data_IF_567484237646
#
_entry.id   IF_567484237646
#
_cell.length_a   1.000
_cell.length_b   1.000
_cell.length_c   1.000
_cell.angle_alpha   90.00
_cell.angle_beta   90.00
_cell.angle_gamma   90.00
#
_symmetry.space_group_name_H-M   'P 1'
#
loop_
_entity.id
_entity.type
_entity.pdbx_description
1 polymer ?
#
# COMPACT_ATOMS: atom_id res chain seq x y z
N UNK A 1 3.99 8.61 18.79
CA UNK A 1 3.74 7.57 17.88
C UNK A 1 4.92 8.17 16.75
N UNK A 2 6.41 7.71 16.14
CA UNK A 2 6.50 7.91 14.78
C UNK A 2 6.41 6.63 14.09
N UNK A 3 6.25 6.78 13.12
CA UNK A 3 6.04 5.47 11.70
C UNK A 3 6.98 5.70 10.86
N UNK A 4 7.43 4.75 10.79
CA UNK A 4 8.68 4.90 9.60
C UNK A 4 8.50 3.26 8.70
N UNK A 5 7.90 3.32 7.40
CA UNK A 5 7.68 2.28 6.83
C UNK A 5 8.58 2.57 5.53
N UNK A 6 9.46 1.09 5.39
CA UNK A 6 9.91 0.88 4.34
C UNK A 6 9.63 0.12 3.21
N UNK A 7 9.18 0.48 2.38
CA UNK A 7 8.30 0.04 1.24
C UNK A 7 9.73 -1.02 0.55
N UNK A 8 9.76 -2.09 0.16
CA UNK A 8 10.88 -2.98 0.05
C UNK A 8 10.56 -3.16 -1.65
N UNK A 9 9.64 -3.28 -1.83
CA UNK A 9 9.01 -3.01 -3.56
C UNK A 9 7.90 -3.40 -3.94
N UNK A 10 7.14 -3.02 -4.20
CA UNK A 10 6.29 -3.59 -5.73
C UNK A 10 7.08 -4.78 -6.76
N UNK A 11 6.88 -5.59 -7.38
CA UNK A 11 7.73 -6.28 -7.61
C UNK A 11 8.28 -5.55 -9.25
N UNK A 12 9.59 -5.17 -8.95
CA UNK A 12 10.51 -4.30 -9.63
C UNK A 12 11.07 -3.53 -8.65
N UNK A 13 12.32 -4.34 -8.62
CA UNK A 13 13.96 -3.84 -8.20
C UNK A 13 14.48 -2.66 -8.40
N UNK A 14 14.09 -1.60 -7.14
CA UNK A 14 15.03 -0.25 -7.10
C UNK A 14 14.89 -0.12 -5.86
N UNK A 15 16.01 0.10 -5.35
CA UNK A 15 16.04 0.14 -3.41
C UNK A 15 16.40 1.58 -3.96
N UNK A 16 15.76 2.63 -2.99
CA UNK A 16 15.53 4.22 -3.31
C UNK A 16 15.07 3.72 -1.38
N UNK A 17 16.19 4.50 -0.70
CA UNK A 17 15.88 4.77 0.95
C UNK A 17 15.86 6.09 0.77
N UNK A 18 14.69 6.97 0.84
CA UNK A 18 14.45 7.90 1.20
C UNK A 18 15.02 8.46 2.70
N UNK A 19 16.12 9.16 2.94
CA UNK A 19 16.18 9.46 4.55
C UNK A 19 15.15 10.88 4.20
N UNK A 20 13.94 11.65 5.46
CA UNK A 20 14.42 12.90 5.14
C UNK A 20 14.39 12.95 6.72
N UNK A 21 15.61 14.11 6.87
CA UNK A 21 15.94 14.61 7.92
C UNK A 21 15.15 15.80 7.52
N UNK A 22 14.58 16.43 9.35
CA UNK A 22 13.98 17.44 9.07
C UNK A 22 15.06 18.21 10.11
N UNK A 23 15.51 19.51 9.53
CA UNK A 23 16.68 20.03 10.22
C UNK A 23 15.55 21.56 10.84
N UNK A 24 16.04 21.04 12.44
CA UNK A 24 14.93 21.64 13.34
C UNK A 24 15.86 23.50 12.66
N UNK A 25 14.87 24.26 12.44
CA UNK A 25 14.78 25.58 12.14
C UNK A 25 14.69 26.72 13.71
N UNK A 26 16.29 26.97 14.11
CA UNK A 26 16.31 27.91 15.18
C UNK A 26 15.89 29.28 14.72
N UNK A 27 15.03 29.33 16.03
CA UNK A 27 14.61 31.29 15.98
C UNK A 27 15.84 32.25 16.66
N UNK A 28 16.32 33.21 16.01
CA UNK A 28 17.22 33.99 16.36
C UNK A 28 16.92 34.87 17.94
N UNK A 29 17.73 34.27 18.88
CA UNK A 29 17.59 35.37 20.17
C UNK A 29 19.06 35.65 20.25
N UNK A 30 19.39 37.15 19.82
CA UNK A 30 20.30 38.21 19.71
C UNK A 30 20.59 38.66 20.88
N UNK A 31 21.37 38.72 21.90
CA UNK A 31 21.73 39.98 22.46
C UNK A 31 23.53 39.54 22.74
N UNK A 32 24.36 40.40 22.24
CA UNK A 32 25.99 39.77 22.65
C UNK A 32 26.94 40.73 23.85
N UNK A 33 28.19 40.61 23.56
CA UNK A 33 29.10 39.09 23.57
C UNK A 33 29.82 39.77 24.89
N UNK A 34 30.87 38.30 25.41
CA UNK A 34 32.28 38.81 25.82
C UNK A 34 33.07 37.55 25.20
N UNK A 35 34.50 37.64 25.34
CA UNK A 35 35.26 36.65 23.71
C UNK A 35 36.19 35.98 25.01
N UNK A 36 36.48 35.13 23.96
CA UNK A 36 38.43 34.62 23.31
C UNK A 36 38.52 33.62 24.17
N UNK A 37 39.58 32.49 24.13
CA UNK A 37 39.87 31.55 23.06
C UNK A 37 40.73 30.90 23.14
N UNK A 38 41.37 30.46 22.01
CA UNK A 38 42.56 29.32 22.13
C UNK A 38 42.68 28.04 22.65
N UNK A 39 43.37 27.01 22.53
CA UNK A 39 44.19 26.36 21.26
C UNK A 39 44.20 24.94 21.36
N UNK A 40 44.19 23.82 20.15
CA UNK A 40 45.83 23.94 19.55
C UNK A 40 46.39 22.54 20.42
N UNK A 41 46.31 21.25 19.69
CA UNK A 41 47.52 20.26 20.01
C UNK A 41 46.93 19.04 19.33
N UNK A 42 47.71 18.22 18.04
CA UNK A 42 48.66 18.21 17.42
C UNK A 42 49.29 16.21 17.48
N UNK A 43 49.19 15.91 16.58
CA UNK A 43 49.84 14.46 16.04
C UNK A 43 49.58 12.87 16.18
N UNK A 44 49.81 12.44 15.01
CA UNK A 44 49.63 11.01 14.35
C UNK A 44 51.01 10.36 15.02
N UNK A 45 51.21 8.76 15.04
CA UNK A 45 50.76 7.82 13.54
C UNK A 45 50.13 6.19 13.88
N UNK A 46 49.81 5.35 13.25
CA UNK A 46 49.75 4.25 12.89
C UNK A 46 49.71 3.14 13.49
N UNK A 47 48.38 2.34 12.72
CA UNK A 47 48.42 0.91 12.70
C UNK A 47 47.78 0.06 11.35
N UNK A 48 47.90 -0.56 10.37
CA UNK A 48 47.37 -1.20 9.46
C UNK A 48 46.99 -2.58 9.77
N UNK A 49 45.68 -2.81 9.69
CA UNK A 49 45.28 -4.22 9.23
C UNK A 49 44.07 -4.36 8.44
N UNK A 50 44.52 -5.02 7.05
CA UNK A 50 43.86 -5.12 5.84
C UNK A 50 42.76 -6.04 5.78
N UNK A 51 41.12 -6.07 5.51
CA UNK A 51 40.16 -7.01 5.01
C UNK A 51 39.61 -6.56 4.40
N UNK A 52 38.44 -7.31 3.40
CA UNK A 52 38.22 -6.37 2.34
C UNK A 52 36.59 -5.55 2.31
N UNK A 53 36.37 -5.26 1.50
CA UNK A 53 35.14 -4.04 0.74
C UNK A 53 35.14 -3.00 1.30
N UNK A 54 35.89 -2.15 0.16
CA UNK A 54 35.70 -0.78 0.38
C UNK A 54 35.76 -0.37 -1.25
N UNK A 55 34.63 0.26 -1.53
CA UNK A 55 34.01 0.50 -2.50
C UNK A 55 34.94 2.19 -2.56
N UNK A 56 35.59 2.53 -3.86
CA UNK A 56 36.38 3.91 -3.33
C UNK A 56 35.68 4.45 -4.17
N UNK A 57 35.38 6.02 -3.69
CA UNK A 57 35.01 7.43 -4.41
C UNK A 57 35.86 7.83 -4.63
N UNK A 58 35.72 8.41 -6.05
CA UNK A 58 36.98 9.32 -6.40
C UNK A 58 36.27 10.52 -6.53
N UNK A 59 36.77 11.39 -5.50
CA UNK A 59 36.30 13.01 -5.66
C UNK A 59 37.62 13.59 -6.85
N UNK A 60 37.17 14.57 -7.94
CA UNK A 60 37.39 14.48 -8.99
C UNK A 60 37.32 15.96 -8.44
N UNK A 61 38.16 16.84 -8.15
CA UNK A 61 38.50 18.29 -7.70
C UNK A 61 38.37 19.51 -8.71
N UNK A 62 38.19 18.91 -9.57
CA UNK A 62 38.65 19.90 -10.91
C UNK A 62 37.73 20.10 -12.07
N UNK A 63 36.61 19.68 -11.81
CA UNK A 63 35.26 19.95 -12.78
C UNK A 63 34.72 21.90 -12.42
N UNK A 64 35.53 22.70 -13.75
CA UNK A 64 35.30 24.17 -13.70
C UNK A 64 33.89 24.38 -13.80
N UNK A 65 33.49 25.56 -12.53
CA UNK A 65 32.34 25.96 -12.44
C UNK A 65 32.30 27.30 -13.80
N UNK A 66 31.82 26.63 -15.54
CA UNK A 66 30.79 27.67 -15.95
C UNK A 66 30.47 26.86 -17.25
N UNK A 67 29.25 26.91 -17.44
CA UNK A 67 28.16 27.06 -18.46
C UNK A 67 27.23 26.25 -17.63
N UNK A 68 25.71 27.22 -16.92
CA UNK A 68 24.87 26.51 -16.94
C UNK A 68 23.71 27.09 -17.78
N UNK A 69 23.90 25.90 -18.86
CA UNK A 69 23.13 25.34 -19.98
C UNK A 69 21.89 24.91 -19.00
N UNK A 70 20.33 25.22 -19.29
CA UNK A 70 19.00 24.96 -18.63
C UNK A 70 18.76 23.09 -19.18
N UNK A 71 18.68 22.55 -18.40
CA UNK A 71 18.01 20.82 -18.80
C UNK A 71 16.46 21.22 -19.28
N UNK A 72 16.24 20.75 -21.00
CA UNK A 72 15.17 20.27 -21.04
C UNK A 72 14.33 18.80 -20.28
N UNK A 73 13.30 19.18 -19.60
CA UNK A 73 12.63 17.97 -19.19
C UNK A 73 12.57 16.56 -19.84
N UNK A 74 13.65 16.02 -19.98
CA UNK A 74 13.82 14.50 -19.78
C UNK A 74 12.88 13.32 -18.49
N UNK A 75 12.04 12.98 -19.03
CA UNK A 75 11.12 12.18 -17.70
C UNK A 75 11.45 11.07 -18.25
N UNK A 76 12.80 10.71 -17.32
CA UNK A 76 13.22 9.23 -17.04
C UNK A 76 12.65 8.60 -15.67
N UNK A 77 11.16 8.60 -15.91
CA UNK A 77 10.66 7.23 -15.47
C UNK A 77 11.06 5.96 -15.97
N UNK A 78 11.78 5.68 -15.29
CA UNK A 78 12.40 4.30 -15.86
C UNK A 78 10.97 3.10 -14.88
N UNK A 79 10.62 2.52 -16.36
CA UNK A 79 9.24 1.91 -16.70
C UNK A 79 9.98 1.00 -16.81
N UNK A 80 10.89 -0.24 -15.56
CA UNK A 80 10.89 -1.51 -15.97
C UNK A 80 9.79 -2.27 -16.73
N UNK A 81 9.98 -2.84 -18.01
CA UNK A 81 8.59 -3.45 -18.54
C UNK A 81 8.34 -4.65 -17.70
N UNK A 82 7.19 -4.75 -17.82
CA UNK A 82 6.80 -5.77 -17.15
C UNK A 82 7.23 -7.07 -17.95
N UNK A 83 7.94 -8.38 -16.57
CA UNK A 83 8.24 -9.53 -16.66
C UNK A 83 6.53 -10.23 -17.55
N UNK A 84 7.07 -10.53 -19.21
CA UNK A 84 6.23 -11.14 -19.64
C UNK A 84 6.48 -13.12 -19.83
N UNK A 85 5.83 -13.70 -18.91
CA UNK A 85 5.71 -15.28 -19.35
C UNK A 85 5.26 -15.82 -20.37
N UNK A 86 5.90 -15.90 -21.55
CA UNK A 86 5.16 -16.38 -22.57
C UNK A 86 5.32 -17.96 -22.35
N UNK A 87 4.15 -18.81 -22.05
CA UNK A 87 3.80 -19.99 -22.63
C UNK A 87 3.02 -20.52 -23.79
N UNK A 88 4.00 -20.53 -25.26
CA UNK A 88 3.06 -20.75 -26.40
C UNK A 88 3.08 -19.78 -27.37
N UNK A 89 3.59 -20.15 -28.62
CA UNK A 89 3.90 -18.95 -29.44
C UNK A 89 2.67 -18.31 -30.08
N UNK A 90 1.44 -18.14 -29.06
CA UNK A 90 0.46 -17.71 -30.01
C UNK A 90 0.56 -16.05 -29.92
N UNK A 91 0.16 -15.43 -30.03
CA UNK A 91 -0.09 -13.69 -30.55
C UNK A 91 -1.34 -13.75 -28.60
N UNK A 92 -0.33 -12.74 -27.76
CA UNK A 92 -1.12 -12.39 -26.90
C UNK A 92 -2.66 -11.55 -27.05
N UNK A 93 -3.62 -12.07 -26.63
CA UNK A 93 -5.37 -11.37 -26.82
C UNK A 93 -5.16 -10.63 -26.43
N UNK A 94 -4.79 -9.33 -26.63
CA UNK A 94 -4.63 -7.85 -26.45
C UNK A 94 -6.37 -7.38 -25.25
N UNK A 95 -7.21 -8.38 -24.89
CA UNK A 95 -8.58 -8.07 -24.51
C UNK A 95 -8.09 -8.51 -23.35
N UNK A 96 -7.27 -9.70 -23.12
CA UNK A 96 -7.13 -9.91 -21.65
C UNK A 96 -6.47 -8.88 -21.08
N UNK A 97 -5.73 -7.64 -21.56
CA UNK A 97 -4.81 -6.74 -20.93
C UNK A 97 -5.36 -5.82 -20.83
N UNK A 98 -7.08 -5.55 -21.25
CA UNK A 98 -7.59 -4.56 -20.73
C UNK A 98 -8.17 -4.34 -19.50
N UNK A 99 -8.68 -2.90 -18.82
CA UNK A 99 -9.04 -2.66 -17.41
C UNK A 99 -10.62 -2.15 -17.67
N UNK A 100 -11.36 -3.46 -18.22
CA UNK A 100 -12.56 -2.72 -18.27
C UNK A 100 -13.60 -2.61 -16.97
N UNK A 101 -13.34 -3.31 -16.18
CA UNK A 101 -14.00 -3.08 -14.66
C UNK A 101 -14.38 -2.38 -13.92
N UNK A 102 -15.81 -2.49 -13.32
CA UNK A 102 -16.10 -0.99 -12.30
C UNK A 102 -15.10 -1.35 -10.72
N UNK A 103 -14.69 -2.30 -10.34
CA UNK A 103 -13.63 -2.34 -9.19
C UNK A 103 -12.50 -1.26 -9.58
N UNK A 104 -12.12 -0.58 -10.19
CA UNK A 104 -11.18 0.01 -10.85
C UNK A 104 -11.45 1.74 -10.15
N UNK A 105 -10.81 1.84 -8.51
CA UNK A 105 -10.72 3.16 -7.89
C UNK A 105 -9.92 4.27 -8.62
N UNK A 106 -8.69 3.63 -9.38
CA UNK A 106 -7.77 4.50 -9.85
C UNK A 106 -7.95 5.45 -10.94
N UNK A 107 -9.60 5.42 -11.78
CA UNK A 107 -10.06 6.12 -12.40
C UNK A 107 -9.82 7.79 -11.72
N UNK A 108 -9.72 8.03 -10.95
CA UNK A 108 -9.80 9.70 -10.25
C UNK A 108 -8.11 10.17 -9.86
N UNK A 109 -6.91 9.35 -10.46
CA UNK A 109 -5.67 9.73 -10.25
C UNK A 109 -5.30 10.38 -9.02
N UNK A 110 -5.67 9.88 -7.85
CA UNK A 110 -5.57 10.27 -6.36
C UNK A 110 -4.27 10.46 -5.88
N UNK A 111 -3.37 10.36 -6.76
CA UNK A 111 -2.22 9.86 -5.80
C UNK A 111 -1.39 8.20 -6.04
N UNK A 112 -0.59 8.10 -5.06
CA UNK A 112 -0.52 6.74 -4.60
C UNK A 112 -1.56 5.71 -3.93
N UNK A 113 -2.57 4.96 -4.87
CA UNK A 113 -3.31 3.98 -4.50
C UNK A 113 -2.71 2.74 -3.80
N UNK A 114 -3.26 2.45 -2.31
CA UNK A 114 -3.11 1.14 -1.97
C UNK A 114 -3.69 0.25 -1.76
N UNK A 115 -5.31 0.33 -2.24
CA UNK A 115 -6.03 -0.13 -1.96
C UNK A 115 -6.91 -0.79 -2.85
N UNK A 116 -6.85 -0.60 -4.32
CA UNK A 116 -7.37 -0.91 -5.39
C UNK A 116 -5.92 -2.11 -5.82
N UNK A 117 -6.84 -2.96 -6.47
CA UNK A 117 -5.72 -3.83 -7.20
C UNK A 117 -5.10 -3.22 -8.19
N UNK A 118 -3.34 -3.90 -8.29
CA UNK A 118 -2.88 -2.83 -9.61
C UNK A 118 -3.22 -3.32 -11.10
N UNK A 119 -2.59 -2.23 -11.96
CA UNK A 119 -3.18 -2.53 -13.11
C UNK A 119 -2.78 -4.06 -13.92
N UNK A 120 -3.51 -4.45 -14.68
CA UNK A 120 -3.06 -6.13 -15.23
C UNK A 120 -1.99 -5.85 -16.43
N UNK A 121 -2.04 -4.69 -17.20
CA UNK A 121 -1.03 -4.75 -17.96
C UNK A 121 0.65 -4.78 -17.13
N UNK A 122 0.61 -4.53 -15.69
CA UNK A 122 1.61 -4.43 -15.14
C UNK A 122 2.68 -5.29 -14.28
N UNK A 123 3.94 -5.86 -14.36
CA UNK A 123 4.37 -6.97 -13.48
C UNK A 123 4.08 -8.27 -14.53
N UNK A 124 4.39 -9.26 -13.41
CA UNK A 124 4.72 -10.19 -14.11
C UNK A 124 3.19 -11.52 -14.43
N UNK A 125 3.34 -11.66 -15.55
CA UNK A 125 2.08 -12.03 -16.09
C UNK A 125 2.35 -13.35 -16.94
N UNK A 126 1.93 -14.61 -16.85
CA UNK A 126 1.37 -15.58 -17.62
C UNK A 126 0.13 -15.78 -18.57
N UNK A 127 1.04 -16.42 -20.28
CA UNK A 127 -0.53 -16.11 -21.00
C UNK A 127 -0.20 -17.48 -21.05
N UNK A 128 -1.46 -18.03 -20.93
CA UNK A 128 -2.39 -18.81 -22.39
C UNK A 128 -2.98 -18.71 -23.06
N UNK A 129 -3.38 -19.69 -24.44
CA UNK A 129 -4.18 -19.69 -25.23
C UNK A 129 -5.16 -18.52 -24.79
N UNK A 130 -6.26 -18.72 -24.19
CA UNK A 130 -7.73 -18.45 -23.94
C UNK A 130 -8.03 -17.75 -22.28
N UNK A 131 -6.60 -17.67 -21.62
CA UNK A 131 -6.42 -17.20 -20.33
C UNK A 131 -5.34 -16.49 -20.19
N UNK A 132 -5.25 -15.07 -19.25
CA UNK A 132 -3.86 -14.89 -18.71
C UNK A 132 -4.06 -14.56 -17.37
N UNK A 133 -3.08 -14.60 -16.41
CA UNK A 133 -2.94 -14.55 -14.75
C UNK A 133 -1.50 -13.59 -15.00
N UNK A 134 -2.01 -12.69 -13.92
CA UNK A 134 -1.05 -11.74 -13.12
C UNK A 134 -0.62 -12.13 -12.05
N UNK A 135 0.29 -12.57 -11.77
CA UNK A 135 0.84 -12.78 -10.13
C UNK A 135 1.57 -10.71 -10.06
N UNK A 136 0.95 -10.72 -8.72
CA UNK A 136 0.66 -9.58 -7.89
C UNK A 136 1.10 -9.29 -6.60
N UNK A 137 1.46 -8.59 -6.20
CA UNK A 137 1.72 -8.34 -4.54
C UNK A 137 2.93 -7.12 -4.28
N UNK A 138 3.19 -7.02 -3.12
CA UNK A 138 3.94 -6.10 -2.51
C UNK A 138 4.83 -6.39 -1.51
N UNK A 139 5.58 -6.16 -1.04
CA UNK A 139 6.68 -6.36 -0.01
C UNK A 139 7.08 -5.24 0.81
N UNK A 140 6.36 -5.21 2.26
CA UNK A 140 6.09 -4.04 3.14
C UNK A 140 7.04 -4.71 4.38
N UNK A 141 7.72 -3.46 5.13
CA UNK A 141 8.30 -3.76 5.94
C UNK A 141 7.93 -2.67 7.22
N UNK A 142 7.53 -2.62 8.37
CA UNK A 142 6.78 -1.43 8.84
C UNK A 142 7.97 -1.32 10.47
N UNK A 143 8.56 -0.12 10.38
CA UNK A 143 9.46 -0.02 11.80
C UNK A 143 8.41 1.30 12.74
N UNK A 144 7.89 0.78 14.11
CA UNK A 144 7.29 1.56 14.90
C UNK A 144 7.89 1.54 15.99
N UNK A 145 7.44 3.21 16.02
CA UNK A 145 8.60 3.91 17.47
C UNK A 145 7.56 4.30 18.44
N UNK A 146 7.33 4.33 19.95
CA UNK A 146 6.81 4.84 20.01
C UNK A 146 7.02 5.15 21.78
N UNK A 147 6.89 6.39 22.05
CA UNK A 147 7.58 6.74 23.03
C UNK A 147 5.95 6.93 24.32
N UNK A 148 5.46 6.90 24.33
CA UNK A 148 4.02 6.94 24.99
C UNK A 148 3.24 5.53 24.18
N UNK A 149 3.21 4.42 24.59
CA UNK A 149 2.43 3.75 23.63
C UNK A 149 0.93 3.02 24.36
N UNK A 150 0.15 3.30 23.28
CA UNK A 150 -1.35 2.55 23.55
C UNK A 150 -1.01 0.96 23.55
N UNK A 151 -2.55 0.85 23.55
CA UNK A 151 -2.14 -0.99 23.75
C UNK A 151 -1.87 -1.65 22.79
N UNK A 152 -2.53 -1.54 21.58
CA UNK A 152 -2.35 -1.44 19.99
C UNK A 152 -0.84 -1.13 20.05
N UNK A 153 -0.06 -2.26 19.22
CA UNK A 153 1.77 -1.88 18.73
C UNK A 153 2.02 -2.34 17.45
N UNK A 154 0.97 -2.05 16.71
CA UNK A 154 1.32 -2.52 14.80
C UNK A 154 -0.39 -1.51 14.50
N UNK A 155 -0.96 -0.63 14.96
CA UNK A 155 -1.59 0.13 14.41
C UNK A 155 -2.27 1.53 15.56
N UNK A 156 -2.43 2.34 14.87
CA UNK A 156 -3.03 3.65 15.55
C UNK A 156 -4.60 3.16 15.79
N UNK A 157 -5.29 2.22 16.48
CA UNK A 157 -6.46 2.24 17.57
C UNK A 157 -6.83 3.15 18.47
N UNK A 158 -7.38 4.25 18.11
CA UNK A 158 -7.63 5.25 19.11
C UNK A 158 -8.27 4.83 20.19
N UNK A 159 -8.98 3.71 20.16
CA UNK A 159 -9.91 3.25 21.25
C UNK A 159 -8.92 2.03 22.44
N UNK A 160 -7.65 2.22 22.07
CA UNK A 160 -6.60 1.44 23.07
C UNK A 160 -5.62 2.18 23.47
N UNK A 161 -6.37 3.66 23.28
CA UNK A 161 -5.62 4.27 24.30
C UNK A 161 -5.61 4.37 25.79
N UNK A 162 -4.94 3.61 26.48
CA UNK A 162 -4.86 3.83 28.40
C UNK A 162 -5.08 5.14 28.68
N UNK A 163 -6.37 4.83 29.61
CA UNK A 163 -6.04 5.54 31.14
C UNK A 163 -5.31 5.40 32.29
N UNK A 164 -4.07 6.06 32.32
CA UNK A 164 -3.63 5.97 34.02
C UNK A 164 -2.37 5.05 33.65
N UNK A 165 -2.06 4.43 32.47
CA UNK A 165 -0.80 3.46 32.34
C UNK A 165 0.65 4.16 32.54
N UNK A 166 1.03 3.35 33.09
CA UNK A 166 2.94 4.00 33.67
C UNK A 166 3.21 4.41 32.56
N UNK A 167 4.24 5.07 32.46
CA UNK A 167 5.34 5.60 31.01
C UNK A 167 6.35 4.08 31.12
N UNK A 168 6.13 4.23 29.57
CA UNK A 168 6.56 3.22 29.16
C UNK A 168 6.99 3.12 27.13
N UNK A 169 8.03 2.93 26.80
CA UNK A 169 8.11 2.40 25.48
C UNK A 169 7.99 1.46 24.83
N UNK A 170 8.35 1.09 23.38
CA UNK A 170 7.44 0.55 22.57
C UNK A 170 7.90 0.53 21.38
N UNK A 171 8.66 -0.79 20.67
CA UNK A 171 9.11 -0.58 19.36
C UNK A 171 8.77 -2.00 18.42
N UNK A 172 8.27 -1.78 17.79
CA UNK A 172 8.26 -2.76 16.82
C UNK A 172 8.44 -3.09 15.41
N UNK A 173 9.11 -4.48 14.88
CA UNK A 173 9.54 -4.25 13.36
C UNK A 173 8.84 -5.45 12.79
N UNK A 174 7.62 -5.83 11.91
CA UNK A 174 7.98 -6.42 11.13
C UNK A 174 7.15 -6.77 9.51
N UNK A 175 6.75 -7.46 8.46
CA UNK A 175 6.64 -6.94 7.79
C UNK A 175 5.37 -7.77 7.08
N UNK A 176 4.18 -8.42 8.19
CA UNK A 176 2.91 -8.29 8.47
C UNK A 176 1.68 -7.84 7.09
N UNK A 177 2.41 -6.50 6.78
CA UNK A 177 1.28 -5.87 5.59
C UNK A 177 1.59 -6.33 3.77
N UNK A 178 2.79 -7.09 3.68
CA UNK A 178 2.98 -8.03 2.76
C UNK A 178 1.63 -9.02 2.23
N UNK A 179 2.01 -8.07 0.74
CA UNK A 179 0.76 -8.48 0.07
C UNK A 179 1.02 -9.70 -1.09
N UNK A 180 -0.07 -10.37 -1.41
CA UNK A 180 0.31 -11.32 -2.64
C UNK A 180 -1.32 -11.29 -3.02
N UNK A 181 -1.31 -11.48 -4.78
CA UNK A 181 -2.31 -11.29 -5.21
C UNK A 181 -2.35 -12.30 -6.67
N UNK A 182 -3.76 -12.84 -7.04
CA UNK A 182 -4.15 -13.25 -8.79
C UNK A 182 -4.73 -12.99 -9.31
N UNK A 183 -4.61 -12.13 -10.37
CA UNK A 183 -5.75 -11.12 -11.17
C UNK A 183 -5.45 -12.47 -12.51
N UNK A 184 -6.66 -13.23 -12.73
CA UNK A 184 -7.13 -13.75 -13.89
C UNK A 184 -8.19 -13.77 -14.45
N UNK A 185 -7.75 -13.41 -16.12
CA UNK A 185 -8.88 -13.06 -16.99
C UNK A 185 -8.73 -14.40 -18.17
N UNK A 186 -10.07 -14.22 -18.73
CA UNK A 186 -9.97 -15.03 -19.66
C UNK A 186 -11.46 -14.26 -20.87
N UNK A 187 -11.70 -14.93 -21.91
CA UNK A 187 -12.85 -14.62 -22.98
C UNK A 187 -13.75 -15.50 -22.14
N UNK A 188 -15.37 -15.08 -22.50
CA UNK A 188 -16.12 -16.57 -22.66
C UNK A 188 -17.06 -15.83 -23.85
N UNK A 189 -17.36 -16.18 -25.19
CA UNK A 189 -18.72 -15.88 -25.89
C UNK A 189 -18.65 -13.94 -25.79
N UNK A 190 -17.53 -13.14 -26.04
CA UNK A 190 -17.10 -12.21 -26.18
C UNK A 190 -17.28 -11.14 -24.66
N UNK A 191 -17.25 -12.05 -24.11
CA UNK A 191 -17.13 -11.40 -22.43
C UNK A 191 -16.06 -11.73 -21.38
N UNK A 192 -15.39 -10.68 -21.37
CA UNK A 192 -13.98 -10.59 -20.15
C UNK A 192 -14.56 -11.22 -18.94
N UNK A 193 -14.19 -12.14 -18.54
CA UNK A 193 -14.38 -12.41 -17.06
C UNK A 193 -13.00 -12.60 -16.35
N UNK A 194 -13.33 -12.05 -15.14
CA UNK A 194 -12.07 -11.85 -13.83
C UNK A 194 -12.42 -12.93 -12.97
N UNK A 195 -11.26 -13.12 -12.36
CA UNK A 195 -11.32 -13.82 -10.73
C UNK A 195 -9.77 -13.34 -10.60
N UNK A 196 -10.38 -12.26 -9.05
CA UNK A 196 -9.13 -11.87 -8.32
C UNK A 196 -9.23 -12.40 -6.82
N UNK A 197 -7.66 -12.70 -6.66
CA UNK A 197 -7.22 -13.48 -5.01
C UNK A 197 -6.42 -12.08 -4.79
N UNK A 198 -6.80 -11.90 -3.12
CA UNK A 198 -5.66 -11.54 -2.33
C UNK A 198 -5.47 -11.69 -1.00
N UNK A 199 -4.37 -12.19 -0.76
CA UNK A 199 -4.31 -12.15 0.76
C UNK A 199 -2.72 -10.93 1.56
N UNK A 200 -2.82 -11.14 2.49
CA UNK A 200 -1.57 -10.54 3.59
C UNK A 200 -1.60 -11.51 4.42
N UNK A 201 0.10 -11.07 5.28
CA UNK A 201 0.17 -11.64 6.84
C UNK A 201 -0.16 -10.70 8.51
N UNK A 202 -1.33 -9.44 7.87
CA UNK A 202 -1.86 -9.03 9.10
C UNK A 202 -2.81 -9.49 9.47
N UNK A 203 -3.05 -10.66 10.31
CA UNK A 203 -3.32 -11.17 11.08
C UNK A 203 -2.77 -11.60 12.63
N UNK A 204 -3.19 -12.69 13.18
CA UNK A 204 -2.80 -12.67 14.87
C UNK A 204 -1.77 -14.37 14.18
N UNK A 205 -0.12 -14.13 14.79
CA UNK A 205 0.82 -15.22 14.40
C UNK A 205 1.42 -15.21 13.09
N UNK A 206 0.95 -14.06 12.36
CA UNK A 206 1.12 -13.76 11.30
C UNK A 206 0.85 -14.99 9.88
N UNK A 207 -0.88 -15.12 10.35
CA UNK A 207 -1.69 -16.08 9.38
C UNK A 207 -2.05 -15.40 8.11
N UNK A 208 -1.50 -15.93 7.06
CA UNK A 208 -2.28 -15.44 5.57
C UNK A 208 -3.77 -15.72 6.01
N UNK A 209 -4.19 -13.98 5.45
CA UNK A 209 -5.85 -13.45 5.94
C UNK A 209 -5.71 -13.19 4.41
N UNK A 210 -7.33 -13.82 4.15
CA UNK A 210 -7.90 -13.73 2.81
C UNK A 210 -8.45 -12.05 2.78
N UNK A 211 -8.48 -10.99 1.83
CA UNK A 211 -9.06 -9.39 1.46
C UNK A 211 -10.09 -9.59 0.81
N UNK A 212 -9.06 -10.48 -0.43
CA UNK A 212 -10.29 -10.16 -1.88
C UNK A 212 -10.28 -11.84 -2.40
N UNK A 213 -11.46 -12.28 -2.69
CA UNK A 213 -12.10 -13.24 -3.43
C UNK A 213 -13.26 -12.99 -4.13
N UNK A 214 -12.90 -12.59 -5.46
CA UNK A 214 -14.41 -12.08 -5.80
C UNK A 214 -14.04 -12.85 -7.69
N UNK A 215 -15.55 -12.78 -8.53
CA UNK A 215 -15.49 -12.75 -9.30
C UNK A 215 -16.17 -11.82 -10.39
N UNK A 216 -16.01 -11.27 -11.45
CA UNK A 216 -16.61 -10.39 -12.26
C UNK A 216 -16.64 -10.66 -13.47
N UNK A 217 -17.69 -9.90 -14.39
CA UNK A 217 -18.32 -10.69 -15.17
C UNK A 217 -19.23 -9.13 -15.71
N UNK A 218 -18.25 -8.04 -16.41
CA UNK A 218 -19.68 -7.15 -16.67
C UNK A 218 -19.60 -6.15 -15.89
N UNK A 219 -20.81 -6.00 -15.82
CA UNK A 219 -21.47 -5.23 -14.61
C UNK A 219 -21.56 -6.00 -13.09
N UNK A 220 -21.72 -7.35 -13.28
CA UNK A 220 -21.96 -8.25 -12.12
C UNK A 220 -20.79 -8.34 -11.29
N UNK A 221 -20.46 -8.75 -9.74
CA UNK A 221 -19.67 -9.04 -9.35
C UNK A 221 -20.19 -9.86 -8.27
N UNK A 222 -19.36 -11.07 -7.87
CA UNK A 222 -19.35 -12.24 -6.79
C UNK A 222 -18.24 -12.77 -6.26
N UNK A 223 -18.18 -12.20 -4.79
CA UNK A 223 -17.54 -12.69 -3.92
C UNK A 223 -16.90 -11.88 -2.82
N UNK A 224 -15.91 -12.12 -2.21
CA UNK A 224 -15.38 -11.07 -1.02
C UNK A 224 -14.65 -10.06 -1.88
N UNK A 225 -15.06 -8.83 -1.31
CA UNK A 225 -14.62 -7.46 -1.89
C UNK A 225 -14.53 -6.56 -0.80
N UNK A 226 -14.49 -5.12 -1.17
CA UNK A 226 -14.80 -3.94 -0.79
C UNK A 226 -16.67 -3.63 -0.59
N UNK A 227 -17.31 -3.18 0.71
CA UNK A 227 -18.68 -3.35 1.12
C UNK A 227 -18.96 -2.48 -0.23
N UNK A 228 -20.05 -2.03 -0.60
CA UNK A 228 -20.93 -1.21 -1.30
C UNK A 228 -20.96 0.15 -1.05
N UNK A 229 -21.32 0.02 0.34
CA UNK A 229 -21.15 0.69 1.65
C UNK A 229 -19.65 2.05 1.40
N UNK A 230 -18.85 1.37 0.76
CA UNK A 230 -17.27 2.01 1.41
C UNK A 230 -17.08 2.43 -0.22
N UNK A 231 -16.46 4.07 -0.16
CA UNK A 231 -16.14 4.86 -1.08
C UNK A 231 -14.54 4.35 -0.73
N UNK A 232 -13.94 3.30 -1.32
CA UNK A 232 -12.26 3.15 -1.20
C UNK A 232 -11.54 4.39 -2.11
N UNK A 233 -11.84 5.18 -3.35
CA UNK A 233 -11.53 5.81 -4.42
C UNK A 233 -11.32 7.20 -3.68
N UNK A 234 -12.40 7.41 -2.60
CA UNK A 234 -12.56 8.75 -1.16
C UNK A 234 -11.24 8.89 -0.63
N UNK A 235 -10.65 7.63 -0.10
CA UNK A 235 -9.88 7.15 1.14
C UNK A 235 -8.52 7.35 0.90
N UNK A 236 -7.76 8.04 1.63
CA UNK A 236 -6.66 8.64 1.63
C UNK A 236 -5.59 7.62 1.70
N UNK A 237 -4.33 8.06 1.54
CA UNK A 237 -3.51 6.90 2.12
C UNK A 237 -2.99 6.94 2.92
N UNK A 238 -2.88 6.11 3.95
CA UNK A 238 -2.24 6.21 4.61
C UNK A 238 -1.00 5.01 4.88
N UNK A 239 0.22 5.53 6.03
CA UNK A 239 1.06 4.70 6.35
C UNK A 239 0.62 3.70 6.98
N UNK A 240 -0.06 3.99 8.17
CA UNK A 240 -0.92 3.37 9.02
C UNK A 240 -1.99 2.26 8.76
N UNK A 241 -1.82 1.00 9.30
CA UNK A 241 -2.47 0.11 8.66
C UNK A 241 -4.27 0.51 9.19
N UNK A 242 -4.07 0.77 10.55
CA UNK A 242 -5.54 1.22 10.36
C UNK A 242 -6.59 2.01 9.75
N UNK A 243 -5.81 2.57 9.00
CA UNK A 243 -6.67 3.53 7.55
C UNK A 243 -6.78 4.65 8.17
N UNK A 244 -8.06 5.46 7.27
CA UNK A 244 -8.28 6.40 7.28
C UNK A 244 -9.14 6.48 8.38
N UNK A 245 -9.36 7.33 9.62
CA UNK A 245 -10.40 7.86 10.86
C UNK A 245 -12.07 8.13 9.85
N UNK A 246 -12.82 6.93 10.43
CA UNK A 246 -13.80 7.27 10.08
C UNK A 246 -14.17 6.89 8.67
N UNK A 247 -13.52 5.67 8.11
CA UNK A 247 -13.31 5.10 6.64
C UNK A 247 -14.22 3.89 7.12
N UNK A 248 -15.44 3.50 6.30
CA UNK A 248 -15.72 2.20 6.11
C UNK A 248 -14.65 1.01 5.51
N UNK A 249 -13.77 0.23 6.53
CA UNK A 249 -13.10 -0.70 6.02
C UNK A 249 -13.49 -2.03 6.30
N UNK A 250 -14.47 -2.40 5.35
CA UNK A 250 -15.24 -3.52 5.43
C UNK A 250 -15.09 -4.44 4.04
N UNK A 251 -14.37 -5.61 4.39
CA UNK A 251 -14.71 -6.66 3.15
C UNK A 251 -15.27 -7.89 3.81
N UNK A 252 -16.23 -7.82 2.85
CA UNK A 252 -17.31 -8.85 2.97
C UNK A 252 -17.68 -9.77 1.50
N UNK A 253 -18.29 -11.28 2.21
CA UNK A 253 -19.41 -11.84 0.23
C UNK A 253 -20.04 -10.83 0.20
N UNK A 254 -20.52 -10.59 -0.76
CA UNK A 254 -21.30 -9.84 -1.59
C UNK A 254 -21.28 -10.23 -3.21
N UNK A 255 -22.61 -9.98 -3.68
CA UNK A 255 -23.00 -10.02 -4.98
C UNK A 255 -23.62 -8.82 -5.48
N UNK A 256 -22.60 -7.70 -6.55
CA UNK A 256 -22.76 -6.72 -6.64
C UNK A 256 -23.07 -6.06 -8.24
N UNK A 257 -24.23 -5.56 -8.52
CA UNK A 257 -24.37 -4.87 -9.55
C UNK A 257 -24.21 -3.16 -9.87
N UNK A 258 -23.09 -3.49 -10.81
CA UNK A 258 -22.80 -1.93 -10.78
C UNK A 258 -22.99 -1.18 -12.47
N UNK A 259 -23.46 -0.03 -12.71
CA UNK A 259 -23.66 0.06 -13.68
C UNK A 259 -23.66 1.32 -14.03
N UNK A 260 -23.14 2.22 -15.25
CA UNK A 260 -22.68 3.31 -15.86
C UNK A 260 -24.52 4.62 -15.48
N UNK A 261 -24.48 5.36 -15.34
CA UNK A 261 -25.65 6.05 -15.60
C UNK A 261 -25.83 7.79 -15.81
N UNK A 262 -26.61 7.89 -16.61
CA UNK A 262 -26.93 9.15 -17.32
C UNK A 262 -25.19 9.18 -17.60
N UNK A 263 -23.97 9.26 -17.57
CA UNK A 263 -23.22 9.46 -17.76
C UNK A 263 -21.82 8.92 -17.76
N UNK A 264 -20.82 8.21 -18.46
CA UNK A 264 -19.80 7.38 -17.91
C UNK A 264 -18.84 7.69 -16.64
N UNK A 265 -19.16 8.61 -15.52
CA UNK A 265 -18.55 9.40 -14.74
C UNK A 265 -19.49 9.16 -13.61
N UNK A 266 -21.08 8.66 -13.89
CA UNK A 266 -21.74 8.63 -12.73
C UNK A 266 -21.72 7.11 -12.35
N UNK A 267 -21.82 6.60 -11.44
CA UNK A 267 -21.91 4.57 -11.71
C UNK A 267 -23.14 4.26 -10.12
N UNK A 268 -24.40 4.08 -10.54
CA UNK A 268 -25.23 3.23 -9.40
C UNK A 268 -24.66 1.63 -9.00
N UNK A 269 -24.40 1.32 -7.61
CA UNK A 269 -24.70 0.15 -7.76
C UNK A 269 -25.29 -0.27 -6.49
N UNK A 270 -25.75 -1.92 -6.65
CA UNK A 270 -26.41 -2.53 -5.92
C UNK A 270 -26.15 -3.68 -5.23
N UNK A 271 -25.82 -4.03 -4.34
CA UNK A 271 -25.33 -4.73 -3.72
C UNK A 271 -26.38 -6.03 -2.30
N UNK A 272 -26.03 -7.33 -2.64
CA UNK A 272 -26.53 -8.34 -1.48
C UNK A 272 -25.43 -8.70 -0.89
N UNK A 273 -25.52 -8.48 0.73
CA UNK A 273 -23.98 -8.62 1.32
C UNK A 273 -23.93 -9.48 2.50
N UNK A 274 -23.09 -10.00 2.85
CA UNK A 274 -23.01 -11.08 4.17
C UNK A 274 -23.58 -9.76 5.32
N UNK A 275 -24.44 -10.37 6.39
CA UNK A 275 -24.42 -9.44 7.49
C UNK A 275 -23.75 -10.31 8.79
N UNK A 276 -23.14 -9.00 9.49
CA UNK A 276 -22.07 -9.49 10.38
C UNK A 276 -22.59 -8.51 12.10
N UNK A 277 -23.64 -8.94 12.63
CA UNK A 277 -23.62 -8.04 13.42
C UNK A 277 -22.51 -8.18 15.09
N UNK A 278 -21.67 -7.03 15.33
CA UNK A 278 -21.00 -7.07 16.32
C UNK A 278 -21.39 -6.55 17.34
N UNK A 279 -21.75 -7.60 18.68
CA UNK A 279 -22.34 -6.65 20.37
C UNK A 279 -21.62 -7.08 21.11
N UNK A 280 -21.25 -5.93 21.69
CA UNK A 280 -20.71 -6.28 22.98
C UNK A 280 -21.62 -5.96 24.38
N UNK A 281 -21.97 -7.33 24.39
CA UNK A 281 -23.20 -7.22 25.73
C UNK A 281 -23.00 -6.56 26.84
N UNK A 282 -23.31 -5.85 27.68
CA UNK A 282 -23.08 -5.39 29.42
C UNK A 282 -22.68 -6.35 30.16
N UNK A 283 -22.32 -6.07 31.23
CA UNK A 283 -21.98 -7.11 31.92
C UNK A 283 -22.76 -8.13 32.81
N UNK A 284 -23.21 -9.46 33.22
CA UNK A 284 -24.49 -9.91 33.13
C UNK A 284 -25.59 -9.98 32.44
N UNK A 285 -25.64 -9.87 31.28
CA UNK A 285 -26.47 -9.86 30.15
C UNK A 285 -25.48 -10.95 29.11
N UNK A 286 -26.44 -12.10 28.59
CA UNK A 286 -26.22 -12.81 27.70
C UNK A 286 -26.80 -12.50 26.11
N UNK A 287 -26.24 -11.58 25.14
CA UNK A 287 -26.85 -11.39 24.10
C UNK A 287 -26.13 -12.40 22.98
N UNK A 288 -26.54 -13.30 21.68
CA UNK A 288 -25.37 -13.38 20.55
C UNK A 288 -26.17 -12.99 19.10
N UNK A 289 -25.51 -12.15 18.72
CA UNK A 289 -25.74 -11.64 17.44
C UNK A 289 -26.79 -12.52 16.20
N UNK A 290 -27.47 -12.07 15.99
CA UNK A 290 -28.49 -13.00 14.78
C UNK A 290 -28.45 -12.24 13.38
N UNK A 291 -27.87 -13.16 12.71
CA UNK A 291 -28.32 -12.34 11.35
C UNK A 291 -29.32 -13.10 10.32
N UNK A 292 -30.41 -12.79 10.29
CA UNK A 292 -31.78 -13.79 9.66
C UNK A 292 -31.89 -13.44 8.24
N UNK A 293 -31.01 -11.97 7.47
CA UNK A 293 -31.21 -11.68 6.18
C UNK A 293 -29.61 -11.49 5.89
N UNK A 294 -29.61 -11.10 4.21
CA UNK A 294 -28.51 -10.39 3.74
C UNK A 294 -28.65 -8.59 4.08
N UNK A 295 -27.81 -8.18 3.60
CA UNK A 295 -27.57 -6.76 4.15
C UNK A 295 -28.27 -6.17 2.06
N UNK A 296 -28.79 -5.38 1.89
CA UNK A 296 -29.32 -4.44 1.02
C UNK A 296 -28.18 -2.98 0.97
N UNK A 297 -27.39 -2.46 -0.17
CA UNK A 297 -26.84 -1.29 0.39
C UNK A 297 -27.04 -0.86 -1.42
N UNK A 298 -27.07 0.24 -2.02
CA UNK A 298 -26.89 0.85 -2.79
C UNK A 298 -25.73 1.76 -2.81
N UNK A 299 -25.44 2.56 -4.06
CA UNK A 299 -24.41 3.45 -4.16
C UNK A 299 -24.95 4.28 -5.18
N UNK A 300 -24.65 5.45 -5.20
CA UNK A 300 -24.70 6.53 -6.55
C UNK A 300 -23.31 6.76 -6.66
#
# INVERSE_FOLDING_TARGET
>A
MQLISINIGTFLFAIAAVVTSVAARDIPSSIPPAPAAQGEADRFPDSETEGPGRVRFIFDENADLDSYESPESRSENGIVTPLTMSTGSEEVNPELLANPYFTDARKFNVGLDLYSAPSFSDGLIIFGKDAAMKIGGLVKADFIYDFDPIDSTDSFVTSSIPIGAPHRTNARFHARQSRMSFDTRWLTNDRLIRVYVEGDFFSDGNRFRLRHAFGESGSLLVGQTWTTFADVAAAPATLDFEGSVSSVNRRQAQARWTQNIFNENTTFAVSVEDTNFIIEPPMGITGEPRNPSPDFVTRL
#
